data_IF_034960550230
#
_entry.id   IF_034960550230
#
_cell.length_a   1.000
_cell.length_b   1.000
_cell.length_c   1.000
_cell.angle_alpha   90.00
_cell.angle_beta   90.00
_cell.angle_gamma   90.00
#
_symmetry.space_group_name_H-M   'P 1'
#
loop_
_entity.id
_entity.type
_entity.pdbx_description
1 polymer ?
#
# COMPACT_ATOMS: atom_id res chain seq x y z
N UNK A 1 7.99 7.11 10.23
CA UNK A 1 7.28 6.06 10.48
C UNK A 1 6.27 6.24 8.94
N UNK A 2 5.72 4.97 8.37
CA UNK A 2 4.96 4.53 7.28
C UNK A 2 3.74 4.72 7.46
N UNK A 3 2.65 5.03 6.65
CA UNK A 3 1.10 5.04 6.86
C UNK A 3 0.27 4.81 5.63
N UNK A 4 -0.12 3.85 5.22
CA UNK A 4 -0.74 3.87 4.12
C UNK A 4 -2.53 4.76 4.44
N UNK A 5 -2.97 5.29 3.77
CA UNK A 5 -3.45 6.09 3.61
C UNK A 5 -4.73 6.33 3.16
N UNK A 6 -6.04 5.76 2.65
CA UNK A 6 -7.31 5.21 2.08
C UNK A 6 -7.72 6.72 2.08
N UNK A 7 -7.75 7.61 0.62
CA UNK A 7 -8.54 8.42 1.07
C UNK A 7 -10.05 8.64 -0.02
N UNK A 8 -10.51 8.61 0.39
CA UNK A 8 -12.14 8.76 -0.03
C UNK A 8 -12.40 10.33 -0.48
N UNK A 9 -12.46 10.85 -2.16
CA UNK A 9 -13.07 12.36 -1.75
C UNK A 9 -14.93 12.02 -2.73
N UNK A 10 -15.56 12.77 -1.83
CA UNK A 10 -16.57 13.25 -2.01
C UNK A 10 -17.40 14.44 -2.28
N UNK A 11 -17.17 14.99 -3.52
CA UNK A 11 -17.62 16.20 -3.77
C UNK A 11 -18.72 16.78 -3.73
N UNK A 12 -19.29 17.82 -2.82
CA UNK A 12 -21.11 17.86 -2.66
C UNK A 12 -21.76 18.23 -4.10
N UNK A 13 -23.11 17.82 -4.22
CA UNK A 13 -23.80 18.30 -5.19
C UNK A 13 -23.76 19.52 -5.48
N UNK A 14 -23.59 19.87 -6.58
CA UNK A 14 -24.06 21.55 -7.04
C UNK A 14 -22.92 22.12 -7.42
N UNK A 15 -21.40 21.44 -6.79
CA UNK A 15 -20.02 21.77 -7.02
C UNK A 15 -19.44 22.20 -7.95
N UNK A 16 -19.64 23.51 -8.83
CA UNK A 16 -18.97 24.10 -10.32
C UNK A 16 -18.18 22.95 -10.96
N UNK A 17 -17.67 22.84 -11.87
CA UNK A 17 -16.90 21.73 -12.09
C UNK A 17 -15.35 22.95 -12.26
N UNK A 18 -15.46 23.97 -12.44
CA UNK A 18 -14.02 25.09 -12.52
C UNK A 18 -13.44 24.75 -11.13
N UNK A 19 -14.32 24.92 -10.06
CA UNK A 19 -14.08 24.78 -8.40
C UNK A 19 -13.55 23.37 -8.24
N UNK A 20 -13.92 22.66 -8.78
CA UNK A 20 -12.99 21.08 -8.79
C UNK A 20 -11.61 20.71 -9.42
N UNK A 21 -11.72 20.94 -10.64
CA UNK A 21 -10.49 21.57 -11.34
C UNK A 21 -10.12 22.18 -10.86
N UNK A 22 -9.86 23.37 -10.23
CA UNK A 22 -8.55 24.45 -9.25
C UNK A 22 -8.51 23.51 -7.88
N UNK A 23 -8.95 22.86 -7.58
CA UNK A 23 -9.48 22.03 -6.01
C UNK A 23 -8.11 21.13 -6.41
N UNK A 24 -8.42 20.08 -7.25
CA UNK A 24 -7.38 19.72 -7.82
C UNK A 24 -5.84 19.65 -8.36
N UNK A 25 -6.27 20.50 -9.13
CA UNK A 25 -4.84 21.66 -9.50
C UNK A 25 -4.05 21.99 -8.00
N UNK A 26 -4.95 22.43 -7.48
CA UNK A 26 -3.61 22.71 -6.03
C UNK A 26 -3.43 21.64 -5.40
N UNK A 27 -4.06 20.53 -5.28
CA UNK A 27 -3.90 19.23 -4.61
C UNK A 27 -2.45 18.45 -5.45
N UNK A 28 -2.47 18.67 -6.71
CA UNK A 28 -1.41 18.02 -7.56
C UNK A 28 -0.21 18.74 -6.85
N UNK A 29 -0.10 19.99 -7.22
CA UNK A 29 1.11 20.45 -6.58
C UNK A 29 1.26 20.50 -5.41
N UNK A 30 0.44 20.22 -4.55
CA UNK A 30 1.00 20.20 -3.09
C UNK A 30 1.43 18.92 -2.62
N UNK A 31 0.82 17.98 -3.40
CA UNK A 31 1.43 16.73 -3.31
C UNK A 31 2.69 16.46 -4.22
N UNK A 32 3.08 17.25 -4.98
CA UNK A 32 4.50 17.36 -5.54
C UNK A 32 5.49 18.02 -4.54
N UNK A 33 5.04 18.73 -4.03
CA UNK A 33 5.85 19.74 -2.46
C UNK A 33 5.66 18.48 -1.42
N UNK A 34 4.95 17.87 -1.12
CA UNK A 34 5.28 17.05 -0.08
C UNK A 34 6.00 15.52 -0.35
N UNK A 35 5.78 15.21 -1.78
CA UNK A 35 6.89 14.35 -2.39
C UNK A 35 8.63 14.91 -2.38
N UNK A 36 8.56 16.33 -2.52
CA UNK A 36 9.85 16.83 -1.82
C UNK A 36 10.66 16.44 -0.70
N UNK A 37 9.86 16.51 0.00
CA UNK A 37 9.83 16.62 1.61
C UNK A 37 9.80 15.11 2.34
N UNK A 38 9.44 14.24 1.29
CA UNK A 38 9.87 13.29 1.57
C UNK A 38 8.40 12.50 2.40
N UNK A 39 7.04 13.49 2.42
CA UNK A 39 6.35 13.05 3.17
C UNK A 39 5.49 12.24 2.58
N UNK A 40 5.53 12.46 1.08
CA UNK A 40 4.37 11.58 0.30
C UNK A 40 5.32 10.57 -0.45
N UNK A 41 5.30 9.37 -0.82
CA UNK A 41 6.13 8.60 -1.36
C UNK A 41 5.62 7.78 -2.28
N UNK A 42 4.19 7.60 -2.07
CA UNK A 42 3.79 6.81 -3.54
C UNK A 42 1.95 7.33 -3.66
N UNK A 43 1.74 7.59 -4.54
CA UNK A 43 0.27 7.88 -4.94
C UNK A 43 -0.19 6.64 -5.78
N UNK A 44 -1.69 6.00 -5.23
CA UNK A 44 -1.87 4.85 -6.19
C UNK A 44 -3.91 5.25 -6.60
N UNK A 45 -4.34 4.65 -7.82
CA UNK A 45 -5.84 4.60 -7.61
C UNK A 45 -6.13 3.19 -7.61
N UNK A 46 -6.98 2.73 -6.24
CA UNK A 46 -7.57 1.28 -6.73
C UNK A 46 -8.74 0.74 -7.46
N UNK A 47 -9.61 0.20 -7.70
CA UNK A 47 -10.34 -0.43 -8.67
C UNK A 47 -11.53 0.40 -7.59
N UNK A 48 -12.50 0.88 -8.27
CA UNK A 48 -13.66 1.82 -7.57
C UNK A 48 -14.81 1.61 -8.36
N UNK A 49 -15.85 1.65 -7.82
CA UNK A 49 -17.05 1.26 -8.40
C UNK A 49 -17.40 2.82 -9.04
N UNK A 50 -18.46 2.83 -10.56
CA UNK A 50 -18.66 4.02 -11.18
C UNK A 50 -19.22 5.17 -9.90
N UNK A 51 -18.71 6.28 -10.60
CA UNK A 51 -18.54 7.62 -9.11
C UNK A 51 -18.25 7.46 -7.93
N UNK A 52 -17.35 6.75 -8.19
CA UNK A 52 -16.41 6.91 -6.07
C UNK A 52 -15.25 7.42 -7.12
N UNK A 53 -14.35 8.24 -5.77
CA UNK A 53 -13.57 8.57 -6.12
C UNK A 53 -12.46 8.33 -5.08
N UNK A 54 -11.38 7.27 -5.07
CA UNK A 54 -10.56 6.73 -3.80
C UNK A 54 -9.18 6.62 -4.39
N UNK A 55 -8.37 7.37 -3.56
CA UNK A 55 -6.52 7.41 -3.75
C UNK A 55 -6.10 6.07 -2.53
N UNK A 56 -5.29 5.71 -2.71
CA UNK A 56 -4.27 5.38 -1.71
C UNK A 56 -3.09 6.52 -1.42
N UNK A 57 -2.48 6.51 -0.41
CA UNK A 57 -1.59 7.03 -0.37
C UNK A 57 -0.44 6.23 0.53
N UNK A 58 0.75 6.33 0.13
CA UNK A 58 2.10 5.86 1.04
C UNK A 58 2.57 6.65 1.87
N UNK A 59 2.37 7.38 2.75
CA UNK A 59 3.16 8.28 3.50
C UNK A 59 3.74 8.10 4.46
N UNK A 60 5.19 9.05 4.50
CA UNK A 60 6.05 9.08 5.69
C UNK A 60 5.81 10.31 6.66
N UNK A 61 5.77 10.09 8.30
CA UNK A 61 6.03 11.05 9.05
C UNK A 61 6.53 10.75 10.30
N UNK A 62 6.73 11.50 11.16
CA UNK A 62 7.46 11.26 12.64
C UNK A 62 6.49 9.83 13.40
N UNK A 63 5.13 10.93 12.99
CA UNK A 63 4.28 10.02 13.70
C UNK A 63 2.96 10.58 13.54
N UNK A 64 1.58 9.66 14.01
CA UNK A 64 0.57 10.17 13.64
C UNK A 64 0.16 11.90 14.01
N UNK A 65 0.65 12.74 14.51
CA UNK A 65 0.43 14.10 14.47
C UNK A 65 0.29 14.31 13.53
N UNK A 66 1.83 14.85 12.91
CA UNK A 66 2.58 15.16 11.72
C UNK A 66 1.71 14.80 10.56
N UNK A 67 1.36 13.27 10.50
CA UNK A 67 0.83 12.44 9.59
C UNK A 67 -0.69 13.07 9.58
N UNK A 68 -1.24 13.54 10.72
CA UNK A 68 -2.49 14.67 10.80
C UNK A 68 -2.30 15.99 10.07
N UNK A 69 -1.50 16.66 10.52
CA UNK A 69 -0.98 18.04 9.82
C UNK A 69 -0.60 17.95 8.76
N UNK A 70 0.45 17.13 7.90
CA UNK A 70 0.23 16.79 6.30
C UNK A 70 -1.00 16.76 5.63
N UNK A 71 -1.55 15.59 5.90
CA UNK A 71 -2.99 15.19 5.58
C UNK A 71 -3.95 16.82 5.58
N UNK A 72 -4.12 17.24 6.62
CA UNK A 72 -4.87 18.76 6.58
C UNK A 72 -4.45 19.44 6.09
N UNK A 73 -3.19 19.72 5.33
CA UNK A 73 -2.75 21.14 4.44
C UNK A 73 -3.04 20.73 3.12
N UNK A 74 -3.66 19.22 3.09
CA UNK A 74 -4.08 18.92 1.38
C UNK A 74 -5.34 19.23 0.77
N UNK A 75 -5.16 20.24 -0.14
CA UNK A 75 -6.69 20.93 -0.79
C UNK A 75 -7.93 20.07 -0.85
N UNK A 76 -7.63 19.13 -1.12
CA UNK A 76 -9.01 17.91 -1.07
C UNK A 76 -9.63 17.47 -0.13
N UNK A 77 -9.04 18.02 1.55
CA UNK A 77 -9.19 17.72 2.38
C UNK A 77 -10.64 17.75 3.38
N UNK A 78 -11.03 18.62 2.29
CA UNK A 78 -12.16 19.91 2.39
C UNK A 78 -13.44 19.05 1.93
N UNK A 79 -13.25 17.91 0.73
CA UNK A 79 -14.05 16.79 0.68
C UNK A 79 -14.10 15.46 0.91
N UNK A 80 -12.89 15.37 1.32
CA UNK A 80 -12.42 13.76 1.95
C UNK A 80 -12.17 13.53 2.76
N UNK A 81 -12.61 11.93 3.36
CA UNK A 81 -12.29 11.38 4.51
C UNK A 81 -11.39 10.33 4.26
N UNK A 82 -10.54 10.07 5.50
CA UNK A 82 -9.50 9.54 5.64
C UNK A 82 -9.19 8.35 6.58
N UNK A 83 -9.09 7.16 6.02
CA UNK A 83 -9.13 6.37 6.80
C UNK A 83 -7.19 5.62 6.92
N UNK A 84 -6.71 6.28 8.11
CA UNK A 84 -5.05 5.55 8.30
C UNK A 84 -4.80 4.18 9.06
N UNK A 85 -3.14 3.40 8.05
CA UNK A 85 -3.07 2.38 8.49
C UNK A 85 -1.76 2.65 8.72
N UNK A 86 -1.21 2.57 9.77
CA UNK A 86 -0.10 2.50 10.58
C UNK A 86 0.38 1.40 9.71
N UNK A 87 1.62 1.76 9.22
CA UNK A 87 2.65 0.31 8.84
C UNK A 87 3.78 0.33 9.43
N UNK A 88 3.75 -0.67 10.19
CA UNK A 88 5.19 -1.47 10.78
C UNK A 88 6.39 -1.92 9.86
N UNK A 89 7.71 -2.13 10.44
CA UNK A 89 8.75 -2.96 10.00
C UNK A 89 8.39 -4.24 9.76
N UNK A 90 8.96 -4.98 8.61
CA UNK A 90 8.88 -6.62 8.88
C UNK A 90 10.38 -6.93 8.14
N UNK A 91 11.01 -7.68 8.94
CA UNK A 91 12.18 -8.09 8.61
C UNK A 91 12.54 -8.63 7.26
N UNK A 92 11.60 -9.36 6.51
CA UNK A 92 11.67 -8.97 5.22
C UNK A 92 11.50 -8.21 4.42
N UNK A 93 11.03 -6.85 4.71
CA UNK A 93 10.87 -6.17 3.87
C UNK A 93 12.14 -5.64 2.62
N UNK A 94 12.16 -5.36 1.45
CA UNK A 94 13.44 -5.17 0.81
C UNK A 94 13.49 -3.86 0.20
N UNK A 95 12.48 -3.19 1.20
CA UNK A 95 12.08 -1.87 1.27
C UNK A 95 12.56 -1.00 -0.61
N UNK A 96 11.70 -1.24 -1.27
CA UNK A 96 11.80 -0.91 -2.63
C UNK A 96 10.77 -0.07 -2.76
N UNK A 97 11.31 1.73 -3.12
CA UNK A 97 9.54 1.54 -4.08
C UNK A 97 9.58 2.23 -5.50
N UNK A 98 10.59 1.81 -6.38
CA UNK A 98 10.85 1.42 -7.04
C UNK A 98 9.76 0.81 -8.07
N UNK A 99 9.29 1.71 -9.09
CA UNK A 99 8.50 1.29 -10.45
C UNK A 99 9.15 0.04 -10.95
N UNK A 100 8.15 -1.09 -10.76
CA UNK A 100 8.55 -2.00 -12.02
C UNK A 100 7.75 -2.59 -13.08
N UNK A 101 8.25 -2.87 -14.29
CA UNK A 101 7.48 -3.24 -15.23
C UNK A 101 6.83 -4.00 -14.83
N UNK A 102 5.48 -4.19 -15.40
CA UNK A 102 3.87 -4.76 -14.90
C UNK A 102 3.36 -3.80 -14.41
N UNK A 103 2.32 -4.50 -13.25
CA UNK A 103 1.39 -3.99 -12.33
C UNK A 103 1.28 -4.21 -11.60
N UNK A 104 1.14 -3.38 -10.45
CA UNK A 104 1.55 -3.04 -8.98
C UNK A 104 0.04 -3.89 -8.35
N UNK A 105 0.35 -4.54 -7.52
CA UNK A 105 -0.41 -4.97 -6.32
C UNK A 105 -0.42 -4.78 -4.76
N UNK A 106 -1.37 -4.04 -4.49
CA UNK A 106 -1.29 -4.67 -2.97
C UNK A 106 -2.47 -5.65 -2.35
N UNK A 107 -1.39 -6.76 -1.58
CA UNK A 107 -2.21 -7.63 -0.91
C UNK A 107 -1.80 -7.77 0.91
N UNK A 108 -3.03 -7.34 1.14
CA UNK A 108 -3.03 -7.68 2.45
C UNK A 108 -3.35 -9.89 2.74
N UNK A 109 -1.97 -9.95 3.80
CA UNK A 109 -2.14 -11.39 4.34
C UNK A 109 -2.17 -11.71 5.40
N UNK A 110 -3.67 -12.54 6.74
CA UNK A 110 -3.34 -12.73 7.44
C UNK A 110 -3.45 -14.70 7.76
N UNK A 111 -2.26 -14.18 8.63
CA UNK A 111 -1.86 -15.66 8.73
C UNK A 111 -2.27 -16.36 9.98
N UNK A 112 -2.81 -17.35 10.03
CA UNK A 112 -3.21 -18.31 10.68
C UNK A 112 -2.45 -19.47 10.96
N UNK A 113 -2.15 -19.55 11.96
CA UNK A 113 -0.79 -21.19 12.28
C UNK A 113 -2.15 -22.17 12.65
N UNK A 114 -2.57 -22.96 12.30
CA UNK A 114 -3.56 -24.48 12.80
C UNK A 114 -3.12 -24.87 14.25
N UNK A 115 -4.18 -24.95 15.01
CA UNK A 115 -3.41 -25.26 16.23
C UNK A 115 -2.97 -26.89 16.49
N UNK A 116 -2.57 -26.53 17.64
CA UNK A 116 -1.55 -28.05 17.23
C UNK A 116 -0.24 -28.43 16.40
N UNK A 117 0.05 -27.20 15.75
CA UNK A 117 1.30 -27.00 15.14
C UNK A 117 2.50 -26.89 15.55
N UNK A 118 3.79 -28.24 15.15
CA UNK A 118 4.86 -27.73 16.22
C UNK A 118 5.46 -26.69 15.73
N UNK A 119 5.65 -26.38 17.73
CA UNK A 119 6.86 -25.06 16.98
C UNK A 119 7.89 -24.95 15.91
N UNK A 120 9.11 -25.90 15.87
CA UNK A 120 9.71 -25.83 15.08
C UNK A 120 9.35 -26.48 13.46
N UNK A 121 7.89 -26.65 13.39
CA UNK A 121 7.34 -26.85 12.37
C UNK A 121 6.86 -25.37 11.56
N UNK A 122 6.34 -24.55 12.51
CA UNK A 122 6.38 -22.81 12.51
C UNK A 122 7.66 -22.11 11.74
N UNK A 123 8.53 -22.18 12.80
CA UNK A 123 10.10 -21.59 12.80
C UNK A 123 10.57 -22.45 11.17
N UNK A 124 10.50 -23.45 10.51
CA UNK A 124 10.91 -24.00 9.72
C UNK A 124 10.23 -23.54 8.58
N UNK A 125 8.88 -23.15 8.29
CA UNK A 125 7.72 -22.58 7.52
C UNK A 125 8.38 -20.86 6.90
N UNK A 126 8.59 -20.36 8.45
CA UNK A 126 9.06 -18.97 9.00
C UNK A 126 10.19 -18.82 8.03
N UNK A 127 11.18 -19.67 7.81
CA UNK A 127 12.68 -19.76 7.65
C UNK A 127 12.18 -19.99 5.91
N UNK A 128 11.61 -20.68 5.61
CA UNK A 128 11.21 -20.89 3.83
C UNK A 128 10.61 -19.75 3.44
N UNK A 129 9.79 -19.26 4.02
CA UNK A 129 8.68 -17.73 4.08
C UNK A 129 10.42 -16.58 3.43
N UNK A 130 11.27 -16.52 4.66
CA UNK A 130 12.00 -15.53 4.53
C UNK A 130 13.08 -15.77 3.59
N UNK A 131 13.26 -17.06 3.08
CA UNK A 131 14.21 -17.22 1.82
C UNK A 131 12.97 -17.03 0.40
N UNK A 132 12.25 -16.70 0.36
CA UNK A 132 10.90 -17.20 -0.74
C UNK A 132 10.68 -15.81 -0.87
N UNK A 133 10.45 -15.06 0.09
CA UNK A 133 10.36 -13.30 0.08
C UNK A 133 11.64 -12.67 -0.76
N UNK A 134 12.87 -13.08 -0.26
CA UNK A 134 14.35 -12.59 -0.62
C UNK A 134 14.50 -12.96 -2.12
N UNK A 135 14.20 -14.10 -2.48
CA UNK A 135 13.95 -14.98 -4.28
C UNK A 135 13.29 -13.86 -5.24
N UNK A 136 12.08 -13.36 -4.68
CA UNK A 136 11.12 -12.78 -5.20
C UNK A 136 11.08 -11.21 -5.43
N UNK A 137 12.11 -10.37 -3.90
CA UNK A 137 12.59 -9.20 -3.94
C UNK A 137 13.88 -9.05 -5.21
N UNK A 138 14.38 -10.19 -5.42
CA UNK A 138 15.91 -10.63 -6.10
C UNK A 138 15.14 -10.60 -7.53
N UNK A 139 14.45 -11.01 -7.95
CA UNK A 139 13.17 -10.89 -8.96
C UNK A 139 12.41 -10.19 -9.29
N UNK A 140 12.28 -9.08 -8.21
CA UNK A 140 11.45 -7.60 -8.36
C UNK A 140 9.67 -7.63 -8.28
N UNK A 141 9.39 -8.99 -8.18
CA UNK A 141 7.98 -9.11 -7.07
C UNK A 141 7.69 -8.63 -6.43
N UNK A 142 8.23 -8.35 -5.19
CA UNK A 142 8.30 -8.29 -3.92
C UNK A 142 9.01 -6.80 -3.95
N UNK A 143 8.05 -5.79 -3.78
CA UNK A 143 8.89 -4.37 -3.53
C UNK A 143 8.69 -3.75 -1.90
N UNK A 144 7.47 -3.68 -0.94
CA UNK A 144 7.45 -3.65 -0.03
C UNK A 144 7.06 -5.01 1.07
N UNK A 145 7.08 -4.81 2.36
CA UNK A 145 6.64 -5.76 2.96
C UNK A 145 6.38 -4.92 4.20
N UNK A 146 5.00 -4.94 5.01
CA UNK A 146 4.74 -4.38 6.35
C UNK A 146 4.27 -5.25 7.09
N UNK A 147 4.64 -5.36 8.31
CA UNK A 147 3.56 -5.27 9.35
C UNK A 147 2.43 -4.56 9.83
N UNK A 148 1.26 -5.33 10.14
CA UNK A 148 0.26 -4.65 10.35
C UNK A 148 0.21 -4.56 12.15
N UNK A 149 -0.75 -3.56 12.74
CA UNK A 149 -1.24 -4.44 14.27
C UNK A 149 -1.84 -5.29 14.51
N UNK A 150 -1.31 -6.26 15.18
CA UNK A 150 -1.94 -7.61 15.35
C UNK A 150 -2.93 -7.79 16.22
N UNK A 151 -4.06 -7.99 15.52
CA UNK A 151 -4.89 -8.87 16.68
C UNK A 151 -4.62 -10.05 17.27
N UNK A 152 -3.50 -10.93 17.93
CA UNK A 152 -3.12 -12.04 18.61
C UNK A 152 -4.70 -12.56 18.52
N UNK A 153 -4.29 -14.16 18.09
CA UNK A 153 -2.81 -14.63 17.51
C UNK A 153 -2.82 -14.54 16.29
N UNK A 154 -3.60 -13.83 15.16
CA UNK A 154 -3.24 -13.51 13.79
C UNK A 154 -2.03 -12.56 13.68
N UNK A 155 -1.25 -13.24 12.77
CA UNK A 155 -0.19 -12.46 12.47
C UNK A 155 -0.92 -11.55 10.97
N UNK A 156 -0.52 -10.28 10.50
CA UNK A 156 -1.43 -9.50 9.90
C UNK A 156 0.13 -8.68 8.61
N UNK A 157 0.02 -8.72 7.40
CA UNK A 157 1.28 -8.19 7.22
C UNK A 157 0.63 -7.50 5.37
N UNK A 158 0.95 -6.60 4.97
CA UNK A 158 0.93 -5.78 3.53
C UNK A 158 1.99 -5.65 2.63
N UNK A 159 1.66 -6.24 1.69
CA UNK A 159 2.41 -6.18 0.73
C UNK A 159 2.72 -5.67 -0.70
N UNK A 160 3.42 -4.74 -1.05
CA UNK A 160 3.59 -4.30 -2.32
C UNK A 160 4.09 -5.09 -3.56
N UNK A 161 3.38 -5.47 -4.41
CA UNK A 161 4.10 -6.24 -5.40
C UNK A 161 3.78 -6.13 -6.61
N UNK A 162 4.74 -6.83 -7.43
CA UNK A 162 5.02 -6.42 -9.19
C UNK A 162 4.66 -7.97 -9.66
N UNK A 163 3.61 -7.84 -10.38
CA UNK A 163 3.69 -8.95 -11.75
C UNK A 163 3.06 -8.26 -12.96
N UNK A 164 3.08 -8.55 -14.12
CA UNK A 164 2.41 -8.60 -15.33
C UNK A 164 1.24 -8.16 -15.47
N UNK A 165 0.49 -9.42 -14.31
CA UNK A 165 -0.84 -9.76 -14.47
C UNK A 165 -1.67 -10.59 -13.27
N UNK A 166 -2.92 -10.49 -13.20
CA UNK A 166 -3.46 -11.41 -12.06
C UNK A 166 -3.18 -12.91 -12.28
N UNK A 167 -2.77 -13.94 -12.76
CA UNK A 167 -2.33 -15.00 -13.04
C UNK A 167 -0.98 -15.06 -12.69
N UNK A 168 0.29 -13.93 -12.93
CA UNK A 168 0.69 -14.36 -12.59
C UNK A 168 1.25 -14.04 -10.97
N UNK A 169 0.51 -12.96 -10.40
CA UNK A 169 0.40 -12.59 -8.94
C UNK A 169 -0.26 -13.89 -8.39
N UNK A 170 -1.22 -14.21 -8.78
CA UNK A 170 -1.98 -15.84 -8.02
C UNK A 170 -0.61 -16.44 -7.52
N UNK A 171 -0.01 -16.61 -9.01
CA UNK A 171 0.98 -17.65 -9.13
C UNK A 171 2.19 -17.80 -7.79
N UNK A 172 2.36 -16.10 -7.86
CA UNK A 172 3.16 -15.98 -7.11
C UNK A 172 2.89 -16.23 -5.46
N UNK A 173 2.20 -15.34 -5.14
CA UNK A 173 1.28 -15.68 -3.72
C UNK A 173 1.11 -17.18 -3.34
N UNK A 174 0.71 -18.36 -4.03
CA UNK A 174 0.22 -19.61 -4.00
C UNK A 174 1.97 -20.17 -3.25
N UNK A 175 2.82 -19.62 -4.26
CA UNK A 175 4.18 -19.99 -4.19
C UNK A 175 5.06 -20.20 -3.02
N UNK A 176 4.32 -19.19 -1.68
CA UNK A 176 4.57 -18.06 -0.53
C UNK A 176 4.61 -19.74 0.28
N UNK A 177 5.56 -20.12 1.00
CA UNK A 177 5.53 -20.98 2.03
C UNK A 177 4.53 -21.66 3.17
N UNK A 178 3.90 -20.01 3.11
CA UNK A 178 3.33 -19.67 4.63
C UNK A 178 1.77 -19.65 3.83
N UNK A 179 1.51 -19.96 2.84
CA UNK A 179 0.02 -19.61 1.90
C UNK A 179 -0.96 -20.71 2.50
N UNK A 180 -0.41 -21.97 2.77
CA UNK A 180 -1.77 -22.52 3.15
C UNK A 180 -1.98 -22.13 5.00
N UNK A 181 -1.46 -21.30 5.07
CA UNK A 181 -1.84 -20.87 6.76
C UNK A 181 -2.36 -19.26 6.34
N UNK A 182 -3.01 -18.55 5.31
CA UNK A 182 -2.69 -17.51 4.95
C UNK A 182 -4.28 -17.29 4.13
N UNK A 183 -4.79 -16.19 4.50
CA UNK A 183 -5.93 -15.50 4.02
C UNK A 183 -5.16 -14.30 3.10
N UNK A 184 -5.76 -14.51 2.18
CA UNK A 184 -5.14 -13.41 0.94
C UNK A 184 -6.24 -12.30 0.62
N UNK A 185 -6.08 -10.94 0.67
CA UNK A 185 -6.83 -9.79 -0.63
C UNK A 185 -5.91 -9.21 -1.13
N UNK A 186 -6.40 -9.47 -2.81
CA UNK A 186 -5.18 -8.67 -3.50
C UNK A 186 -6.22 -7.31 -3.88
N UNK A 187 -5.09 -6.20 -4.80
CA UNK A 187 -6.10 -5.25 -5.13
C UNK A 187 -5.08 -4.62 -5.85
N UNK A 188 -5.10 -5.01 -7.39
CA UNK A 188 -4.70 -4.32 -8.48
C UNK A 188 -4.64 -2.58 -8.54
N UNK A 189 -3.52 -2.54 -8.49
CA UNK A 189 -2.97 -0.65 -7.93
C UNK A 189 -3.04 -0.38 -9.95
N UNK A 190 -3.24 1.30 -10.08
CA UNK A 190 -3.19 1.65 -11.22
C UNK A 190 -2.21 3.27 -10.41
N UNK A 191 -1.25 3.67 -10.90
CA UNK A 191 -0.47 4.50 -10.85
C UNK A 191 -1.61 5.75 -11.11
N UNK A 192 -0.93 6.58 -9.76
CA UNK A 192 -1.67 8.15 -9.78
C UNK A 192 -1.26 9.20 -10.74
N UNK A 193 -1.42 9.62 -11.61
CA UNK A 193 -0.61 11.26 -12.36
C UNK A 193 -0.07 11.74 -11.23
N UNK A 194 -0.24 12.07 -10.16
CA UNK A 194 0.78 12.94 -9.01
C UNK A 194 1.36 12.10 -8.51
N UNK A 195 1.30 10.84 -8.57
CA UNK A 195 2.61 9.32 -8.13
C UNK A 195 3.81 9.95 -8.25
N UNK A 196 4.54 10.21 -7.16
CA UNK A 196 6.07 10.53 -7.14
C UNK A 196 7.03 9.73 -7.83
N UNK A 197 6.71 8.61 -7.99
CA UNK A 197 7.81 7.52 -8.89
C UNK A 197 7.37 7.46 -10.51
N UNK A 198 6.20 7.99 -10.78
CA UNK A 198 5.20 8.25 -11.63
C UNK A 198 5.95 9.64 -12.57
N UNK A 199 6.38 10.39 -12.51
CA UNK A 199 7.07 11.68 -12.88
C UNK A 199 8.69 11.30 -12.92
N UNK A 200 9.23 11.59 -14.38
CA UNK A 200 10.68 11.99 -15.03
C UNK A 200 11.22 12.85 -13.71
N UNK A 201 12.45 11.81 -13.65
CA UNK A 201 13.30 12.71 -12.99
C UNK A 201 14.05 13.90 -13.67
#
# INVERSE_FOLDING_TARGET
>A
MEFLVTMSTHVPPGTADETVAQVRQREAAHSHDLAKRGNLQRLWRPPVKPGQWRTLGLFAADGPAELESVLASMPLRIWRSDEVTPLLPHPNDPASLQVGPGREFLIAMTIDVPDGTAPNAVDDKLRDEAKRACELSGQGHLRRLWALAAQSPLRRTLGLWNARDDEEIDTIVTSLPLYPWMTTTTTQLSLHPSDPAAQPN
#
